data_IF_915859123146
#
_entry.id   IF_915859123146
#
_cell.length_a   1.000
_cell.length_b   1.000
_cell.length_c   1.000
_cell.angle_alpha   90.00
_cell.angle_beta   90.00
_cell.angle_gamma   90.00
#
_symmetry.space_group_name_H-M   'P 1'
#
loop_
_entity.id
_entity.type
_entity.pdbx_description
1 polymer ?
#
# COMPACT_ATOMS: atom_id res chain seq x y z
N UNK A 1 10.27 3.10 7.91
CA UNK A 1 10.86 4.01 8.70
C UNK A 1 9.51 5.41 8.70
N UNK A 2 8.99 5.77 10.01
CA UNK A 2 8.03 6.40 10.06
C UNK A 2 8.40 8.04 9.52
N UNK A 3 7.94 8.45 8.55
CA UNK A 3 8.39 9.60 7.67
C UNK A 3 7.22 10.67 7.29
N UNK A 4 6.88 11.64 7.97
CA UNK A 4 6.21 12.52 8.32
C UNK A 4 5.97 13.44 6.50
N UNK A 5 4.91 13.49 5.91
CA UNK A 5 4.51 13.56 4.69
C UNK A 5 5.07 13.01 3.63
N UNK A 6 5.63 11.77 3.39
CA UNK A 6 5.60 10.51 2.62
C UNK A 6 4.75 9.25 2.56
N UNK A 7 4.32 9.55 1.21
CA UNK A 7 3.33 8.30 1.27
C UNK A 7 4.71 6.70 0.09
N UNK A 8 4.38 5.58 0.94
CA UNK A 8 4.89 4.41 0.29
C UNK A 8 3.62 4.00 -0.10
N UNK A 9 3.69 2.96 -1.94
CA UNK A 9 2.30 2.60 -2.70
C UNK A 9 2.85 1.37 -3.07
N UNK A 10 1.85 0.44 -2.64
CA UNK A 10 1.72 -1.14 -2.87
C UNK A 10 0.84 -1.24 -3.83
N UNK A 11 0.61 -1.88 -5.15
CA UNK A 11 -0.47 -2.41 -6.32
C UNK A 11 -0.35 -3.87 -6.06
N UNK A 12 -1.35 -4.23 -6.20
CA UNK A 12 -1.55 -5.79 -6.06
C UNK A 12 -3.11 -6.40 -6.61
N UNK A 13 -3.37 -7.55 -6.75
CA UNK A 13 -4.60 -8.04 -7.35
C UNK A 13 -4.83 -9.25 -5.96
N UNK A 14 -6.75 -8.93 -5.57
CA UNK A 14 -7.16 -9.71 -4.43
C UNK A 14 -8.38 -9.75 -5.29
N UNK A 15 -8.88 -11.28 -4.85
CA UNK A 15 -9.75 -12.05 -5.44
C UNK A 15 -10.34 -11.71 -4.58
N UNK A 16 -12.39 -11.58 -5.61
CA UNK A 16 -13.49 -11.29 -4.61
C UNK A 16 -13.74 -12.21 -3.42
N UNK A 17 -13.19 -13.13 -3.39
CA UNK A 17 -13.27 -14.10 -1.98
C UNK A 17 -12.23 -13.40 -0.83
N UNK A 18 -11.12 -12.91 -0.85
CA UNK A 18 -10.09 -12.39 -0.66
C UNK A 18 -10.63 -10.69 0.14
N UNK A 19 -10.24 -10.41 1.35
CA UNK A 19 -10.92 -9.22 2.00
C UNK A 19 -9.12 -8.91 2.21
N UNK A 20 -9.02 -7.57 1.22
CA UNK A 20 -7.71 -6.51 1.68
C UNK A 20 -7.66 -6.05 3.20
N UNK A 21 -8.74 -5.70 3.70
CA UNK A 21 -8.41 -5.99 4.92
C UNK A 21 -7.94 -6.72 6.03
N UNK A 22 -8.26 -8.42 5.61
CA UNK A 22 -7.78 -9.00 6.63
C UNK A 22 -6.59 -9.44 6.31
N UNK A 23 -5.63 -9.14 5.14
CA UNK A 23 -4.58 -9.17 4.28
C UNK A 23 -3.98 -8.30 5.10
N UNK A 24 -4.82 -7.01 5.56
CA UNK A 24 -3.65 -5.39 6.30
C UNK A 24 -3.90 -5.03 7.48
N UNK A 25 -5.01 -5.38 7.73
CA UNK A 25 -5.41 -4.85 9.16
C UNK A 25 -4.71 -5.36 10.50
N UNK A 26 -3.97 -4.94 11.13
CA UNK A 26 -3.58 -5.53 12.65
C UNK A 26 -4.52 -6.25 13.18
N UNK A 27 -4.32 -7.28 13.74
CA UNK A 27 -5.12 -8.08 14.89
C UNK A 27 -4.86 -7.97 16.33
N UNK A 28 -5.42 -8.66 17.18
CA UNK A 28 -5.23 -8.20 18.53
C UNK A 28 -5.15 -9.40 19.36
N UNK A 29 -3.81 -9.62 20.17
CA UNK A 29 -3.80 -11.02 20.92
C UNK A 29 -5.35 -10.97 21.94
N UNK A 30 -5.09 -12.09 23.00
CA UNK A 30 -6.13 -12.12 24.14
C UNK A 30 -5.57 -10.69 25.20
N UNK A 31 -4.31 -10.57 25.37
CA UNK A 31 -3.83 -9.53 26.13
C UNK A 31 -4.22 -8.06 25.77
N UNK A 32 -4.58 -8.15 24.07
CA UNK A 32 -4.93 -6.59 23.31
C UNK A 32 -3.75 -6.04 22.86
N UNK A 33 -2.74 -6.97 22.75
CA UNK A 33 -1.42 -6.18 22.12
C UNK A 33 -1.63 -6.60 20.25
N UNK A 34 -0.71 -5.55 19.71
CA UNK A 34 -0.90 -5.61 18.55
C UNK A 34 -0.36 -7.06 17.73
N UNK A 35 -1.27 -7.22 16.46
CA UNK A 35 0.02 -8.74 16.04
C UNK A 35 0.15 -8.10 14.92
N UNK A 36 0.90 -8.14 14.09
CA UNK A 36 1.23 -7.87 12.73
C UNK A 36 0.38 -8.69 11.73
N UNK A 37 -0.08 -7.96 10.48
CA UNK A 37 -0.83 -8.45 9.82
C UNK A 37 0.14 -9.36 8.83
N UNK A 38 -0.55 -9.79 7.47
CA UNK A 38 -0.12 -11.00 6.64
C UNK A 38 0.94 -9.65 5.53
N UNK A 39 0.60 -8.65 5.48
CA UNK A 39 1.18 -7.32 4.74
C UNK A 39 2.21 -6.95 5.34
N UNK A 40 2.30 -6.72 6.50
CA UNK A 40 3.24 -6.29 7.70
C UNK A 40 4.25 -7.63 7.40
N UNK A 41 4.24 -8.78 7.69
CA UNK A 41 5.09 -9.61 7.54
C UNK A 41 5.57 -9.91 6.24
N UNK A 42 4.86 -9.91 5.03
CA UNK A 42 5.20 -10.01 3.62
C UNK A 42 6.24 -8.90 2.91
N UNK A 43 6.18 -7.71 3.82
CA UNK A 43 7.19 -6.59 3.62
C UNK A 43 8.11 -5.72 4.59
N UNK A 44 8.37 -7.26 5.47
CA UNK A 44 9.04 -7.16 6.78
C UNK A 44 8.85 -5.44 7.14
N UNK A 45 7.75 -4.98 7.37
CA UNK A 45 7.26 -3.51 8.15
C UNK A 45 7.37 -3.77 9.57
N UNK A 46 7.55 -2.90 10.10
CA UNK A 46 7.62 -3.24 11.55
C UNK A 46 6.08 -2.16 12.08
N UNK A 47 5.19 -2.93 12.13
CA UNK A 47 3.95 -2.05 12.74
C UNK A 47 4.22 -0.67 13.66
N UNK A 48 5.08 -0.80 14.73
CA UNK A 48 4.96 0.02 15.35
C UNK A 48 5.89 1.65 14.52
N UNK A 49 6.47 1.24 13.15
CA UNK A 49 6.66 2.32 12.05
C UNK A 49 5.93 3.07 11.99
N UNK A 50 3.89 3.12 11.66
CA UNK A 50 3.07 3.35 11.27
C UNK A 50 1.94 3.63 12.34
N UNK A 51 1.17 4.03 11.53
CA UNK A 51 -0.20 4.16 12.32
C UNK A 51 -1.24 3.88 11.52
N UNK A 52 -2.19 2.84 11.76
CA UNK A 52 -3.46 1.96 11.09
C UNK A 52 -4.72 3.33 10.71
N UNK A 53 -4.78 3.93 11.33
CA UNK A 53 -5.28 5.48 10.66
C UNK A 53 -5.05 6.14 9.49
N UNK A 54 -3.59 5.88 9.43
CA UNK A 54 -2.74 6.11 7.82
C UNK A 54 -2.49 5.42 6.85
N UNK A 55 -3.23 3.97 7.05
CA UNK A 55 -3.09 3.42 5.68
C UNK A 55 -4.72 3.37 4.79
N UNK A 56 -4.77 3.64 4.08
CA UNK A 56 -5.81 3.37 2.80
C UNK A 56 -5.44 2.37 2.02
N UNK A 57 -7.06 1.68 1.74
CA UNK A 57 -6.56 0.42 1.14
C UNK A 57 -7.97 0.86 -0.04
N UNK A 58 -7.81 0.80 -1.43
CA UNK A 58 -8.85 0.44 -2.45
C UNK A 58 -8.43 -1.15 -3.39
N UNK A 59 -9.81 -1.78 -3.53
CA UNK A 59 -10.34 -2.58 -4.08
C UNK A 59 -11.63 -2.25 -5.72
N UNK A 60 -10.54 -2.49 -6.42
CA UNK A 60 -11.42 -2.20 -8.03
C UNK A 60 -12.26 -3.57 -8.35
N UNK A 61 -13.16 -3.49 -8.85
CA UNK A 61 -13.83 -4.43 -9.83
C UNK A 61 -12.98 -4.98 -10.72
N UNK A 62 -12.54 -4.07 -11.78
CA UNK A 62 -11.23 -3.82 -13.11
C UNK A 62 -10.04 -4.27 -12.83
N UNK A 63 -8.93 -4.84 -12.56
CA UNK A 63 -7.35 -4.30 -13.05
C UNK A 63 -7.28 -3.41 -13.86
N UNK A 64 -6.69 -2.39 -13.84
CA UNK A 64 -5.83 -1.70 -14.81
C UNK A 64 -4.33 -1.54 -14.62
N UNK A 65 -3.61 -1.13 -15.70
CA UNK A 65 -2.00 -1.52 -15.94
C UNK A 65 -1.97 0.60 -15.73
N UNK A 66 -2.87 0.94 -16.07
CA UNK A 66 -2.43 2.72 -15.49
C UNK A 66 -2.36 3.09 -14.26
N UNK A 67 -1.47 3.84 -13.58
CA UNK A 67 -1.11 3.97 -12.30
C UNK A 67 -1.71 5.12 -12.07
N UNK A 68 -2.74 6.10 -12.76
CA UNK A 68 -3.76 7.36 -12.64
C UNK A 68 -5.12 6.88 -12.63
N UNK A 69 -5.27 5.47 -13.43
CA UNK A 69 -6.54 4.88 -12.77
C UNK A 69 -6.54 4.04 -11.49
N UNK A 70 -5.93 3.52 -11.41
CA UNK A 70 -5.27 3.31 -10.20
C UNK A 70 -5.51 3.61 -8.89
N UNK A 71 -5.02 4.90 -8.82
CA UNK A 71 -4.96 6.15 -8.02
C UNK A 71 -6.15 7.00 -7.65
N UNK A 72 -7.12 6.67 -8.77
CA UNK A 72 -8.16 7.76 -8.92
C UNK A 72 -9.03 7.64 -7.61
N UNK A 73 -9.71 8.86 -6.99
CA UNK A 73 -10.12 8.67 -5.99
C UNK A 73 -9.41 8.51 -4.55
N UNK A 74 -7.78 7.89 -4.37
CA UNK A 74 -6.99 8.03 -3.17
C UNK A 74 -6.50 9.41 -2.93
N UNK A 75 -6.53 9.43 -1.36
CA UNK A 75 -5.90 10.56 -1.06
C UNK A 75 -4.43 11.15 -1.48
N UNK A 76 -4.80 12.52 -1.97
CA UNK A 76 -3.54 13.18 -2.63
C UNK A 76 -2.98 12.74 -3.57
N UNK A 77 -4.02 12.29 -4.44
CA UNK A 77 -4.06 11.57 -5.72
C UNK A 77 -3.16 12.83 -6.82
N UNK A 78 -3.55 13.80 -6.76
CA UNK A 78 -3.28 14.98 -7.48
C UNK A 78 -1.67 15.70 -7.05
N UNK A 79 -0.69 15.35 -6.00
CA UNK A 79 0.40 15.07 -5.76
C UNK A 79 0.62 14.26 -6.12
N UNK A 80 0.59 13.15 -6.00
CA UNK A 80 1.34 11.69 -5.79
C UNK A 80 1.55 11.18 -7.18
N UNK A 81 0.35 11.28 -8.08
CA UNK A 81 0.40 10.65 -9.52
C UNK A 81 1.45 11.70 -10.68
N UNK A 82 1.34 12.50 -10.47
CA UNK A 82 2.42 13.70 -11.41
C UNK A 82 3.72 13.10 -11.26
N UNK A 83 4.38 12.68 -9.32
CA UNK A 83 5.41 12.47 -9.03
C UNK A 83 5.95 10.95 -9.90
N UNK A 84 5.01 10.01 -9.77
CA UNK A 84 5.51 8.72 -9.83
C UNK A 84 5.29 8.44 -11.43
N UNK A 85 4.15 8.71 -11.95
CA UNK A 85 4.04 8.61 -13.38
C UNK A 85 4.93 8.76 -14.44
N UNK A 86 6.13 9.82 -14.52
CA UNK A 86 7.13 10.15 -15.44
C UNK A 86 8.29 8.51 -15.06
N UNK A 87 8.11 8.31 -14.07
CA UNK A 87 9.66 6.90 -13.38
C UNK A 87 8.96 5.28 -13.72
N UNK A 88 7.73 5.26 -13.86
CA UNK A 88 6.97 4.07 -13.58
C UNK A 88 6.50 3.41 -14.73
N UNK A 89 6.64 2.55 -14.99
CA UNK A 89 6.00 1.69 -16.11
C UNK A 89 5.65 0.68 -15.66
N UNK A 90 4.49 0.22 -15.55
CA UNK A 90 3.58 -1.08 -14.86
C UNK A 90 3.46 -1.99 -15.70
N UNK A 91 4.45 -3.72 -15.73
CA UNK A 91 4.42 -4.53 -15.98
C UNK A 91 3.28 -5.09 -16.13
N UNK A 92 2.47 -5.11 -15.30
CA UNK A 92 1.21 -6.03 -14.86
C UNK A 92 -0.02 -5.17 -14.44
N UNK A 93 -1.37 -5.87 -14.70
CA UNK A 93 -2.48 -5.03 -14.48
C UNK A 93 -2.53 -5.20 -12.74
N UNK A 94 -3.48 -4.57 -12.11
CA UNK A 94 -3.63 -4.29 -10.47
C UNK A 94 -5.13 -4.34 -10.37
N UNK A 95 -5.49 -4.39 -9.30
CA UNK A 95 -6.98 -4.14 -9.02
C UNK A 95 -7.04 -3.68 -7.29
N UNK A 96 -5.73 -3.63 -6.68
CA UNK A 96 -5.77 -3.36 -5.20
C UNK A 96 -4.80 -2.29 -5.16
N UNK A 97 -4.55 -1.03 -3.79
CA UNK A 97 -3.86 -0.50 -3.85
C UNK A 97 -3.59 -0.30 -2.09
N UNK A 98 -2.51 -0.37 -1.89
CA UNK A 98 -2.26 0.19 -0.34
C UNK A 98 -1.25 1.06 -0.31
N UNK A 99 -1.85 2.63 0.45
CA UNK A 99 -1.02 3.39 0.90
C UNK A 99 -0.57 3.82 2.25
N UNK A 100 0.58 4.13 2.64
CA UNK A 100 0.52 4.00 4.16
C UNK A 100 0.94 5.71 3.87
N UNK A 101 0.40 6.88 4.30
CA UNK A 101 1.18 8.01 4.59
C UNK A 101 1.88 7.92 5.77
N UNK A 102 2.81 8.91 6.02
CA UNK A 102 3.75 9.40 7.15
C UNK A 102 4.74 7.90 7.33
N UNK A 103 5.21 7.60 6.02
CA UNK A 103 5.63 6.42 6.02
C UNK A 103 6.82 5.92 4.80
N UNK A 104 7.98 6.16 4.86
CA UNK A 104 8.89 5.90 3.67
C UNK A 104 9.28 4.65 3.76
N UNK A 105 9.14 3.55 3.14
CA UNK A 105 9.45 2.04 2.66
C UNK A 105 10.53 2.20 2.30
N UNK A 106 11.85 1.69 3.24
CA UNK A 106 12.96 1.31 2.58
C UNK A 106 12.94 0.16 1.10
N UNK A 107 12.02 -0.23 0.60
CA UNK A 107 11.97 -0.75 -0.75
C UNK A 107 13.31 -2.24 -0.74
N UNK A 108 12.90 -2.81 1.09
CA UNK A 108 13.85 -4.38 1.10
C UNK A 108 12.78 -5.39 0.69
N UNK A 109 11.60 -5.59 -0.04
CA UNK A 109 11.19 -6.58 -0.23
C UNK A 109 10.42 -6.05 -1.34
N UNK A 110 10.37 -5.97 -2.51
CA UNK A 110 10.12 -5.12 -3.85
C UNK A 110 8.81 -6.27 -4.03
N UNK A 111 8.20 -7.34 -4.49
CA UNK A 111 7.43 -8.12 -4.69
C UNK A 111 7.42 -9.38 -3.68
N UNK A 112 5.70 -9.52 -3.82
CA UNK A 112 5.52 -10.54 -2.73
C UNK A 112 4.23 -11.43 -3.66
N UNK A 113 4.18 -12.86 -3.94
CA UNK A 113 2.92 -13.09 -4.08
C UNK A 113 1.23 -12.70 -4.64
N UNK A 114 1.35 -11.42 -3.71
CA UNK A 114 0.09 -10.56 -3.92
C UNK A 114 0.12 -9.39 -4.25
N UNK A 115 1.14 -8.72 -3.93
CA UNK A 115 1.35 -7.04 -4.07
C UNK A 115 3.05 -6.61 -4.42
N UNK A 116 2.99 -5.87 -5.11
CA UNK A 116 4.27 -5.16 -5.82
C UNK A 116 4.49 -4.01 -4.85
N UNK A 117 5.27 -3.47 -4.23
CA UNK A 117 5.57 -2.33 -4.31
C UNK A 117 6.30 -1.41 -5.52
N UNK A 118 5.72 -0.38 -4.98
CA UNK A 118 5.95 0.67 -6.80
C UNK A 118 6.84 2.00 -6.24
N UNK A 119 7.00 2.96 -5.39
CA UNK A 119 7.50 3.73 -4.94
C UNK A 119 6.89 4.46 -3.39
N UNK A 120 7.86 5.38 -2.81
CA UNK A 120 7.73 6.16 -2.29
C UNK A 120 8.27 7.76 -2.68
N UNK A 121 6.98 8.22 -2.22
CA UNK A 121 7.37 9.59 -2.57
C UNK A 121 6.47 11.05 -1.57
N UNK A 122 6.97 11.90 -1.69
CA UNK A 122 6.88 13.06 -0.96
C UNK A 122 4.72 13.08 -1.18
N UNK A 123 3.86 13.42 -0.44
CA UNK A 123 2.61 13.90 -0.80
C UNK A 123 2.25 15.75 -0.04
N UNK A 124 3.07 16.20 0.61
CA UNK A 124 3.43 17.21 1.25
C UNK A 124 4.20 18.61 0.60
#
# INVERSE_FOLDING_TARGET
>A
MEKQGWVSIWLGNIKEEDSIEKYVDLTYDEDGESVPSKFFIDFNIDMDETDEDTIEKVVYKNSSSDISTLLDGCSYQEIIIPKIKKSIDLKNSYNAVILIYNFEYNNEITSTDAFDFIAATNYE
#
